data_IF_793037609659
#
_entry.id   IF_793037609659
#
_cell.length_a   1.000
_cell.length_b   1.000
_cell.length_c   1.000
_cell.angle_alpha   90.00
_cell.angle_beta   90.00
_cell.angle_gamma   90.00
#
_symmetry.space_group_name_H-M   'P 1'
#
loop_
_entity.id
_entity.type
_entity.pdbx_description
1 polymer ?
#
# COMPACT_ATOMS: atom_id res chain seq x y z
N UNK A 1 -4.74 -24.70 -0.52
CA UNK A 1 -3.61 -23.61 0.28
C UNK A 1 -2.86 -22.52 -0.80
N UNK A 2 -2.57 -21.48 -0.28
CA UNK A 2 -1.30 -20.71 -0.91
C UNK A 2 0.05 -20.99 -0.87
N UNK A 3 0.93 -21.23 -1.50
CA UNK A 3 2.28 -21.66 -1.37
C UNK A 3 3.14 -20.49 -1.14
N UNK A 4 3.88 -20.33 -0.38
CA UNK A 4 5.03 -18.78 0.20
C UNK A 4 6.04 -19.64 -1.05
N UNK A 5 6.76 -18.71 -2.18
CA UNK A 5 8.05 -19.08 -2.73
C UNK A 5 8.56 -18.39 -3.19
N UNK A 6 10.06 -18.34 -3.56
CA UNK A 6 11.07 -17.40 -3.87
C UNK A 6 11.13 -17.95 -5.50
N UNK A 7 11.57 -17.15 -6.23
CA UNK A 7 12.03 -17.33 -7.92
C UNK A 7 12.41 -18.80 -7.90
N UNK A 8 13.95 -18.65 -7.45
CA UNK A 8 14.27 -19.67 -7.24
C UNK A 8 13.87 -21.06 -7.16
N UNK A 9 12.65 -21.46 -6.43
CA UNK A 9 11.66 -22.51 -6.40
C UNK A 9 10.47 -22.90 -7.48
N UNK A 10 10.80 -21.84 -8.71
CA UNK A 10 10.42 -21.72 -9.72
C UNK A 10 10.92 -22.06 -10.68
N UNK A 11 10.50 -22.88 -12.21
CA UNK A 11 11.00 -23.02 -13.15
C UNK A 11 10.02 -22.91 -13.94
N UNK A 12 10.08 -22.90 -15.56
CA UNK A 12 9.69 -22.83 -16.98
C UNK A 12 9.99 -23.96 -17.53
N UNK A 13 9.39 -24.94 -18.16
CA UNK A 13 9.67 -26.04 -18.66
C UNK A 13 8.02 -26.45 -19.91
N UNK A 14 8.08 -26.37 -21.34
CA UNK A 14 7.20 -26.49 -22.11
C UNK A 14 5.99 -25.36 -22.08
N UNK A 15 6.47 -24.59 -21.53
CA UNK A 15 5.61 -23.06 -22.02
C UNK A 15 5.32 -23.13 -20.38
N UNK A 16 4.89 -23.83 -19.44
CA UNK A 16 4.65 -23.94 -18.21
C UNK A 16 5.42 -23.79 -17.44
N UNK A 17 5.08 -23.21 -15.99
CA UNK A 17 5.34 -22.91 -14.60
C UNK A 17 5.41 -23.99 -13.65
N UNK A 18 6.95 -24.38 -13.17
CA UNK A 18 6.63 -25.57 -12.01
C UNK A 18 7.15 -24.76 -10.98
N UNK A 19 6.50 -25.59 -9.43
CA UNK A 19 7.63 -25.50 -8.39
C UNK A 19 8.31 -26.23 -7.81
N UNK A 20 9.23 -26.26 -7.43
CA UNK A 20 9.97 -27.36 -6.96
C UNK A 20 9.67 -27.61 -5.80
N UNK A 21 9.65 -29.04 -5.29
CA UNK A 21 8.54 -29.68 -3.94
C UNK A 21 10.14 -30.56 -3.85
N UNK A 22 10.15 -31.75 -2.63
CA UNK A 22 10.36 -32.34 -2.56
C UNK A 22 9.89 -33.77 -2.94
N UNK A 23 8.76 -33.79 -3.19
CA UNK A 23 7.63 -34.62 -4.04
C UNK A 23 8.13 -34.20 -5.87
N UNK A 24 8.59 -33.74 -6.18
CA UNK A 24 8.88 -33.57 -7.27
C UNK A 24 7.98 -32.43 -8.14
N UNK A 25 7.95 -32.08 -9.64
CA UNK A 25 7.67 -30.85 -9.77
C UNK A 25 6.26 -30.55 -9.50
N UNK A 26 6.02 -29.50 -8.89
CA UNK A 26 4.31 -29.69 -8.81
C UNK A 26 3.68 -28.29 -10.24
N UNK A 27 2.85 -28.22 -10.72
CA UNK A 27 2.46 -27.07 -11.62
C UNK A 27 1.65 -25.98 -10.86
N UNK A 28 2.05 -24.58 -11.93
CA UNK A 28 1.80 -23.82 -11.00
C UNK A 28 0.88 -22.85 -11.81
N UNK A 29 -0.17 -22.72 -11.66
CA UNK A 29 -1.34 -22.41 -12.34
C UNK A 29 -1.36 -20.59 -12.34
N UNK A 30 -1.62 -19.99 -11.14
CA UNK A 30 -1.79 -18.72 -10.77
C UNK A 30 -0.56 -18.47 -9.62
N UNK A 31 0.23 -17.38 -9.76
CA UNK A 31 0.99 -16.59 -9.37
C UNK A 31 0.65 -15.11 -8.80
N UNK A 32 0.15 -14.99 -7.54
CA UNK A 32 0.49 -13.78 -6.90
C UNK A 32 2.01 -13.39 -6.45
N UNK A 33 2.27 -12.43 -7.27
CA UNK A 33 3.65 -11.93 -7.22
C UNK A 33 3.94 -10.78 -6.18
N UNK A 34 5.06 -10.54 -5.53
CA UNK A 34 5.32 -9.23 -4.59
C UNK A 34 6.37 -8.71 -5.05
N UNK A 35 6.80 -9.24 -6.57
CA UNK A 35 7.93 -8.85 -6.88
C UNK A 35 7.86 -7.74 -8.26
N UNK A 36 8.90 -7.25 -8.72
CA UNK A 36 8.61 -5.53 -9.35
C UNK A 36 8.38 -6.20 -10.75
N UNK A 37 7.86 -5.95 -11.98
CA UNK A 37 7.94 -5.88 -13.19
C UNK A 37 9.39 -6.50 -13.64
N UNK A 38 10.15 -5.68 -13.53
CA UNK A 38 11.88 -5.85 -14.06
C UNK A 38 12.42 -6.91 -13.62
N UNK A 39 12.17 -7.49 -12.41
CA UNK A 39 13.03 -8.36 -11.99
C UNK A 39 11.87 -10.22 -12.28
N UNK A 40 10.87 -9.82 -13.07
CA UNK A 40 9.68 -11.11 -12.81
C UNK A 40 10.86 -12.50 -14.13
N UNK A 41 11.31 -11.88 -15.17
CA UNK A 41 11.80 -12.96 -16.16
C UNK A 41 12.76 -12.33 -16.27
N UNK A 42 14.34 -12.92 -16.03
CA UNK A 42 15.63 -12.26 -16.87
C UNK A 42 15.54 -12.49 -18.18
N UNK A 43 14.71 -12.62 -18.91
CA UNK A 43 14.85 -12.89 -20.48
C UNK A 43 13.98 -12.17 -20.84
N UNK A 44 12.98 -11.58 -20.64
CA UNK A 44 12.21 -10.23 -20.94
C UNK A 44 12.73 -9.23 -20.51
N UNK A 45 12.98 -8.68 -19.26
CA UNK A 45 13.33 -7.47 -18.50
C UNK A 45 14.70 -7.94 -18.01
N UNK A 46 14.96 -7.87 -17.11
CA UNK A 46 16.69 -7.19 -16.35
C UNK A 46 17.20 -8.73 -16.68
N UNK A 47 18.32 -8.82 -16.92
CA UNK A 47 19.04 -10.41 -17.48
C UNK A 47 19.90 -10.34 -16.29
N UNK A 48 20.21 -9.80 -15.88
CA UNK A 48 20.82 -10.39 -13.78
C UNK A 48 20.14 -10.34 -12.84
N UNK A 49 18.55 -10.51 -13.55
CA UNK A 49 17.96 -10.50 -12.06
C UNK A 49 17.92 -11.81 -11.47
N UNK A 50 17.83 -12.03 -9.99
CA UNK A 50 17.92 -13.03 -9.35
C UNK A 50 16.61 -13.61 -8.80
N UNK A 51 15.71 -12.62 -8.40
CA UNK A 51 14.03 -12.96 -7.91
C UNK A 51 13.54 -13.23 -9.06
N UNK A 52 13.33 -13.53 -10.00
CA UNK A 52 12.44 -13.75 -11.02
C UNK A 52 12.63 -15.21 -11.50
N UNK A 53 12.28 -15.45 -12.64
CA UNK A 53 12.43 -17.45 -13.12
C UNK A 53 12.35 -17.41 -14.57
N UNK A 54 13.16 -17.51 -15.32
CA UNK A 54 13.41 -17.19 -16.66
C UNK A 54 11.87 -18.18 -17.54
N UNK A 55 11.22 -17.12 -18.57
CA UNK A 55 10.41 -17.82 -19.08
C UNK A 55 9.24 -17.99 -18.44
N UNK A 56 8.93 -17.44 -17.31
CA UNK A 56 7.75 -16.92 -16.93
C UNK A 56 6.59 -15.82 -17.65
N UNK A 57 7.00 -15.35 -18.19
CA UNK A 57 6.52 -14.45 -19.21
C UNK A 57 6.04 -14.67 -20.46
N UNK A 58 6.66 -15.99 -21.15
CA UNK A 58 6.41 -16.85 -22.54
C UNK A 58 5.06 -17.94 -21.97
N UNK A 59 5.01 -18.27 -20.73
CA UNK A 59 3.96 -19.10 -20.00
C UNK A 59 2.84 -18.16 -19.43
N UNK A 60 3.32 -17.33 -18.93
CA UNK A 60 1.60 -15.95 -19.39
C UNK A 60 1.23 -15.65 -20.58
N UNK A 61 2.04 -14.83 -21.65
CA UNK A 61 1.29 -15.15 -23.09
C UNK A 61 0.62 -16.43 -23.68
N UNK A 62 1.55 -17.59 -23.52
CA UNK A 62 0.79 -18.91 -23.93
C UNK A 62 -0.38 -19.20 -23.04
N UNK A 63 -1.20 -18.52 -22.29
CA UNK A 63 -2.23 -18.92 -20.92
C UNK A 63 -1.98 -20.29 -20.15
N UNK A 64 -0.79 -20.36 -20.12
CA UNK A 64 -0.14 -21.31 -18.74
C UNK A 64 -0.52 -21.58 -17.58
N UNK A 65 -0.04 -19.83 -17.35
CA UNK A 65 -0.25 -19.31 -15.99
C UNK A 65 -0.94 -18.05 -15.79
N UNK A 66 -1.41 -17.86 -14.58
CA UNK A 66 -2.40 -16.37 -14.64
C UNK A 66 -1.28 -15.56 -13.70
N UNK A 67 -1.09 -14.27 -14.23
CA UNK A 67 0.60 -13.52 -12.69
C UNK A 67 -1.02 -12.86 -12.49
N UNK A 68 -1.51 -12.63 -10.93
CA UNK A 68 -2.11 -11.81 -10.45
C UNK A 68 -1.16 -10.61 -9.78
N UNK A 69 -1.66 -9.17 -9.92
CA UNK A 69 -0.45 -8.38 -9.93
C UNK A 69 -0.24 -8.16 -11.42
N UNK A 70 -0.75 -8.17 -12.48
CA UNK A 70 0.08 -8.04 -14.12
C UNK A 70 0.53 -7.56 -14.16
N UNK A 71 1.27 -7.85 -15.49
CA UNK A 71 2.63 -7.37 -15.65
C UNK A 71 2.19 -6.01 -16.02
N UNK A 72 2.78 -4.82 -15.98
CA UNK A 72 2.40 -3.38 -16.30
C UNK A 72 1.67 -2.79 -15.44
N UNK A 73 0.85 -3.18 -14.55
CA UNK A 73 0.14 -2.54 -12.99
C UNK A 73 0.90 -1.55 -12.62
N UNK A 74 2.28 -1.18 -12.49
CA UNK A 74 3.04 -0.13 -12.30
C UNK A 74 2.39 1.06 -12.82
N UNK A 75 2.23 1.10 -13.88
CA UNK A 75 0.94 2.38 -14.35
C UNK A 75 0.44 2.79 -13.40
N UNK A 76 -0.55 2.04 -12.46
CA UNK A 76 -1.45 2.57 -11.39
C UNK A 76 -0.98 3.16 -10.15
N UNK A 77 0.51 2.56 -10.23
CA UNK A 77 1.05 3.51 -8.95
C UNK A 77 1.94 4.97 -9.33
N UNK A 78 1.62 5.20 -10.46
CA UNK A 78 2.47 6.48 -11.35
C UNK A 78 1.60 7.42 -10.74
N UNK A 79 2.59 8.53 -9.92
CA UNK A 79 1.58 9.68 -9.10
C UNK A 79 0.98 10.86 -10.48
N UNK A 80 2.06 10.58 -11.61
CA UNK A 80 1.12 11.75 -12.73
C UNK A 80 -0.43 11.25 -12.89
N UNK A 81 -0.19 9.75 -13.53
CA UNK A 81 -1.11 9.09 -14.13
C UNK A 81 -2.34 9.70 -13.18
N UNK A 82 -2.09 9.34 -11.63
CA UNK A 82 -3.25 9.46 -10.72
C UNK A 82 -4.11 11.05 -10.94
N UNK A 83 -2.93 12.20 -11.79
CA UNK A 83 -3.89 13.61 -11.84
C UNK A 83 -5.00 13.16 -13.08
N UNK A 84 -4.81 12.44 -13.96
CA UNK A 84 -5.91 12.53 -14.75
C UNK A 84 -7.30 11.38 -14.69
N UNK A 85 -6.67 10.88 -13.49
CA UNK A 85 -8.50 10.10 -13.10
C UNK A 85 -9.06 10.50 -13.21
N UNK A 86 -9.83 11.54 -12.69
CA UNK A 86 -11.25 12.04 -12.66
C UNK A 86 -11.66 12.65 -14.28
N UNK A 87 -10.58 13.01 -15.30
CA UNK A 87 -10.67 13.11 -16.79
C UNK A 87 -10.75 11.42 -17.30
N UNK A 88 -10.16 10.71 -17.08
CA UNK A 88 -10.24 9.48 -17.29
C UNK A 88 -11.77 8.96 -17.14
N UNK A 89 -12.69 8.81 -15.98
CA UNK A 89 -13.93 8.89 -15.31
C UNK A 89 -14.60 9.34 -16.20
N UNK A 90 -14.57 10.86 -16.33
CA UNK A 90 -15.44 11.47 -17.62
C UNK A 90 -15.13 10.93 -18.69
N UNK A 91 -14.46 10.59 -19.40
CA UNK A 91 -14.02 10.42 -20.90
C UNK A 91 -14.65 8.63 -20.81
N UNK A 92 -14.39 8.01 -20.26
CA UNK A 92 -14.62 6.48 -20.44
C UNK A 92 -16.41 6.12 -20.36
N UNK A 93 -16.92 6.52 -18.53
CA UNK A 93 -17.57 6.38 -18.24
C UNK A 93 -18.89 7.35 -18.31
N UNK A 94 -18.41 8.74 -18.58
CA UNK A 94 -19.45 9.74 -18.97
C UNK A 94 -20.39 9.96 -17.23
N UNK A 95 -19.33 9.74 -16.47
CA UNK A 95 -19.54 9.86 -15.00
C UNK A 95 -18.02 10.96 -14.15
N UNK A 96 -18.86 11.59 -13.15
CA UNK A 96 -18.12 12.64 -12.42
C UNK A 96 -18.01 11.54 -11.20
N UNK A 97 -16.14 11.77 -10.96
CA UNK A 97 -15.64 10.97 -9.85
C UNK A 97 -16.09 11.27 -8.07
N UNK A 98 -16.56 9.91 -7.79
CA UNK A 98 -17.62 10.08 -6.64
C UNK A 98 -16.12 10.22 -5.66
N UNK A 99 -15.42 9.99 -5.27
CA UNK A 99 -14.20 10.19 -4.62
C UNK A 99 -12.72 11.25 -5.39
N UNK A 100 -13.14 12.73 -4.27
CA UNK A 100 -12.43 13.39 -4.88
C UNK A 100 -10.74 13.50 -4.82
N UNK A 101 -10.36 13.49 -5.99
CA UNK A 101 -8.92 13.38 -5.70
C UNK A 101 -7.99 14.67 -4.97
N UNK A 102 -7.22 14.44 -4.38
CA UNK A 102 -6.22 15.29 -3.96
C UNK A 102 -5.44 16.59 -5.12
N UNK A 103 -6.16 17.53 -4.64
CA UNK A 103 -5.31 18.63 -6.10
C UNK A 103 -4.09 18.45 -5.90
N UNK A 104 -3.54 18.49 -7.27
CA UNK A 104 -2.33 18.06 -7.19
C UNK A 104 -1.58 18.60 -8.92
N UNK A 105 -0.68 19.24 -8.75
CA UNK A 105 0.17 20.03 -9.66
C UNK A 105 1.14 19.07 -10.51
N UNK A 106 0.96 19.26 -11.50
CA UNK A 106 1.94 18.42 -12.53
C UNK A 106 3.08 19.80 -12.96
N UNK A 107 4.08 19.24 -12.59
CA UNK A 107 5.41 20.81 -12.40
C UNK A 107 5.72 20.27 -14.11
N UNK A 108 5.49 19.37 -15.16
CA UNK A 108 5.62 19.36 -16.73
C UNK A 108 4.85 21.03 -17.14
N UNK A 109 3.63 21.56 -16.34
CA UNK A 109 3.14 22.76 -16.82
C UNK A 109 4.13 23.80 -16.09
N UNK A 110 4.76 24.84 -16.79
CA UNK A 110 4.93 25.54 -16.68
C UNK A 110 4.40 27.28 -15.46
N UNK A 111 3.23 26.59 -15.63
CA UNK A 111 2.52 27.63 -14.51
C UNK A 111 2.66 26.82 -13.38
N UNK A 112 2.09 25.49 -13.48
CA UNK A 112 2.26 24.78 -11.96
C UNK A 112 3.89 25.02 -11.24
N UNK A 113 4.70 24.61 -12.34
CA UNK A 113 5.95 24.69 -11.55
C UNK A 113 6.29 25.95 -11.24
N UNK A 114 6.14 27.32 -11.64
CA UNK A 114 6.15 28.98 -11.37
C UNK A 114 5.09 28.67 -9.85
N UNK A 115 4.76 28.30 -9.69
CA UNK A 115 3.67 28.92 -8.51
C UNK A 115 4.22 27.63 -7.31
N UNK A 116 4.36 26.69 -7.78
CA UNK A 116 4.93 25.67 -6.72
C UNK A 116 6.39 26.14 -6.24
N UNK A 117 7.53 26.81 -7.09
CA UNK A 117 8.41 27.09 -6.37
C UNK A 117 8.12 28.68 -5.79
N UNK A 118 7.25 28.61 -5.42
CA UNK A 118 6.77 29.70 -4.37
C UNK A 118 6.47 29.53 -2.88
N UNK A 119 6.24 28.99 -3.52
CA UNK A 119 5.15 28.03 -2.48
C UNK A 119 5.97 26.60 -1.54
N UNK A 120 6.91 26.25 -1.85
CA UNK A 120 8.01 25.10 -1.76
C UNK A 120 7.60 24.56 -0.40
N UNK A 121 7.66 25.49 0.70
CA UNK A 121 7.27 25.58 2.18
C UNK A 121 6.43 25.46 2.40
N UNK A 122 5.25 25.28 1.38
CA UNK A 122 3.95 24.68 2.27
C UNK A 122 3.23 23.49 1.60
N UNK A 123 3.99 22.96 0.69
CA UNK A 123 3.81 22.07 -0.09
C UNK A 123 4.31 21.04 0.04
N UNK A 124 3.71 19.41 -0.49
CA UNK A 124 4.58 18.23 -0.31
C UNK A 124 4.83 17.81 -1.59
N UNK A 125 6.06 18.26 -2.11
CA UNK A 125 6.63 17.51 -3.18
C UNK A 125 7.26 15.83 -2.94
N UNK A 126 6.61 15.30 -4.05
CA UNK A 126 6.21 14.20 -4.57
C UNK A 126 7.09 12.99 -5.53
N UNK A 127 8.12 12.59 -5.80
CA UNK A 127 8.76 12.39 -7.01
C UNK A 127 7.65 11.56 -7.56
N UNK A 128 7.16 11.31 -9.35
CA UNK A 128 6.41 10.78 -9.66
C UNK A 128 6.32 9.42 -9.61
N UNK A 129 7.48 8.30 -9.82
CA UNK A 129 7.79 7.38 -9.72
C UNK A 129 8.61 7.21 -7.98
N UNK A 130 8.30 5.59 -7.63
CA UNK A 130 8.78 5.39 -6.34
C UNK A 130 8.08 5.30 -5.52
N UNK A 131 8.29 4.59 -4.35
CA UNK A 131 7.21 4.04 -3.31
C UNK A 131 7.33 4.59 -2.17
N UNK A 132 6.60 3.94 -1.05
CA UNK A 132 7.49 3.87 0.45
C UNK A 132 7.79 5.41 0.71
N UNK A 133 7.60 6.28 0.68
CA UNK A 133 7.87 7.81 0.95
C UNK A 133 9.38 8.07 0.56
N UNK A 134 10.43 7.11 -0.45
CA UNK A 134 11.45 7.77 -0.59
C UNK A 134 11.51 8.96 -1.66
N UNK A 135 12.14 9.57 -1.32
CA UNK A 135 12.51 10.76 -1.81
C UNK A 135 10.89 12.44 -1.80
N UNK A 136 10.00 11.67 -1.03
CA UNK A 136 9.24 12.68 -0.57
C UNK A 136 9.91 13.67 0.40
N UNK A 137 9.30 15.10 -0.01
CA UNK A 137 9.57 16.33 0.99
C UNK A 137 8.38 16.83 1.25
N UNK A 138 8.38 17.05 2.38
CA UNK A 138 7.20 17.99 3.65
C UNK A 138 7.49 19.24 3.48
N UNK A 139 7.42 20.26 2.46
CA UNK A 139 8.19 21.11 2.83
C UNK A 139 8.07 22.10 4.40
N UNK A 140 6.82 22.36 5.06
CA UNK A 140 6.59 22.83 6.55
C UNK A 140 8.08 22.17 7.67
N UNK A 141 8.53 20.75 6.86
CA UNK A 141 9.61 20.17 8.05
C UNK A 141 10.72 20.36 7.50
N UNK A 142 10.71 20.93 6.09
CA UNK A 142 12.27 20.91 5.34
C UNK A 142 12.83 21.94 5.94
N UNK A 143 14.17 22.04 5.89
CA UNK A 143 15.13 23.05 5.74
C UNK A 143 15.32 23.85 4.75
N UNK A 144 15.91 25.12 4.76
CA UNK A 144 16.24 26.16 3.67
C UNK A 144 17.26 24.96 2.97
N UNK A 145 18.12 24.83 3.12
CA UNK A 145 19.03 24.10 2.09
C UNK A 145 18.65 22.81 1.40
N UNK A 146 17.63 22.11 2.11
CA UNK A 146 17.01 20.63 1.61
C UNK A 146 16.16 21.63 0.36
N UNK A 147 15.16 22.80 1.03
CA UNK A 147 14.44 23.38 -0.31
C UNK A 147 15.16 23.93 -1.43
N UNK A 148 15.64 24.44 -1.35
CA UNK A 148 16.82 25.29 -1.95
C UNK A 148 17.64 24.01 -3.22
N UNK A 149 17.84 22.69 -2.76
CA UNK A 149 18.83 21.32 -3.52
C UNK A 149 16.88 21.03 -4.15
N UNK A 150 16.12 21.24 -3.30
CA UNK A 150 14.56 20.16 -3.79
C UNK A 150 14.50 21.28 -5.28
N UNK A 151 14.54 22.08 -4.96
CA UNK A 151 13.98 23.63 -5.92
C UNK A 151 15.27 23.44 -7.46
N UNK A 152 16.45 23.07 -7.39
CA UNK A 152 17.45 22.90 -8.31
C UNK A 152 16.80 21.52 -9.00
N UNK A 153 16.48 20.58 -8.25
CA UNK A 153 15.88 19.34 -8.70
C UNK A 153 14.71 19.53 -9.77
N UNK A 154 13.94 20.12 -8.97
CA UNK A 154 12.55 20.30 -9.94
C UNK A 154 12.56 21.08 -11.35
N UNK A 155 13.53 22.29 -11.20
CA UNK A 155 14.20 22.97 -12.18
C UNK A 155 14.84 22.17 -13.37
N UNK A 156 15.80 21.19 -12.94
CA UNK A 156 16.16 20.33 -13.72
C UNK A 156 15.42 19.36 -14.37
N UNK A 157 14.39 18.18 -13.55
CA UNK A 157 13.54 17.57 -14.47
C UNK A 157 12.44 17.75 -13.66
N UNK A 158 11.29 18.36 -14.11
CA UNK A 158 10.38 19.24 -13.54
C UNK A 158 8.85 17.86 -14.02
N UNK A 159 8.88 17.26 -15.03
CA UNK A 159 8.08 15.92 -15.53
C UNK A 159 8.09 14.88 -13.81
N UNK A 160 9.27 15.01 -13.59
CA UNK A 160 9.78 13.19 -12.45
C UNK A 160 8.89 13.80 -11.14
N UNK A 161 8.20 15.15 -11.38
CA UNK A 161 7.47 15.29 -10.24
C UNK A 161 6.37 15.99 -9.84
N UNK A 162 5.49 15.58 -8.97
CA UNK A 162 4.10 16.23 -8.68
C UNK A 162 4.44 17.26 -7.41
N UNK A 163 3.36 17.53 -7.06
CA UNK A 163 3.25 18.82 -5.70
C UNK A 163 1.65 18.56 -5.60
N UNK A 164 1.43 18.08 -3.94
CA UNK A 164 0.52 18.42 -3.76
C UNK A 164 0.42 18.89 -2.06
N UNK A 165 -0.89 19.79 -1.90
CA UNK A 165 -1.39 20.49 -0.45
C UNK A 165 -0.66 19.50 0.89
N UNK A 166 -0.37 19.75 2.01
CA UNK A 166 -0.81 18.80 3.01
C UNK A 166 -1.83 18.39 3.20
N UNK A 167 -1.72 17.05 3.40
CA UNK A 167 -3.09 16.67 3.72
C UNK A 167 -3.27 16.48 5.09
N UNK A 168 -3.84 16.68 5.87
CA UNK A 168 -4.57 16.55 7.39
C UNK A 168 -4.95 15.33 7.87
N UNK A 169 -4.25 14.05 7.39
CA UNK A 169 -4.77 12.57 7.58
C UNK A 169 -5.77 12.86 9.10
N UNK A 170 -6.98 12.10 8.65
CA UNK A 170 -8.08 12.12 9.87
C UNK A 170 -7.22 11.26 11.17
N UNK A 171 -7.64 11.06 12.36
CA UNK A 171 -7.36 10.40 14.11
C UNK A 171 -8.28 9.44 13.98
N UNK A 172 -7.66 8.34 14.30
CA UNK A 172 -8.41 7.19 15.00
C UNK A 172 -7.94 6.82 16.71
N UNK A 173 -8.33 6.74 17.43
CA UNK A 173 -7.74 5.87 18.75
C UNK A 173 -7.08 4.99 18.45
N UNK A 174 -5.83 4.70 18.85
CA UNK A 174 -4.75 3.81 18.84
C UNK A 174 -4.41 4.00 20.41
N UNK A 175 -3.89 2.27 20.28
CA UNK A 175 -3.32 1.60 21.34
C UNK A 175 -1.53 1.93 21.30
N UNK A 176 -1.37 2.73 22.34
CA UNK A 176 0.34 2.62 22.56
C UNK A 176 0.51 2.75 24.03
N UNK A 177 1.81 2.69 24.45
CA UNK A 177 2.35 2.52 25.46
C UNK A 177 1.88 3.22 27.00
N UNK A 178 1.42 4.50 26.52
CA UNK A 178 0.45 5.25 27.73
C UNK A 178 -0.76 5.08 27.45
N UNK A 179 -1.33 4.23 26.54
CA UNK A 179 -2.85 4.14 26.57
C UNK A 179 -3.55 3.95 25.01
N UNK A 180 -4.71 4.36 25.48
CA UNK A 180 -5.04 4.97 24.27
C UNK A 180 -5.30 6.43 23.72
N UNK A 181 -4.71 6.63 22.23
CA UNK A 181 -4.30 8.13 21.93
C UNK A 181 -4.69 8.29 20.34
N UNK A 182 -5.04 9.41 19.79
CA UNK A 182 -5.32 9.63 18.81
C UNK A 182 -3.92 9.73 17.73
N UNK A 183 -4.34 9.04 16.60
CA UNK A 183 -2.92 8.68 15.33
C UNK A 183 -3.38 8.98 13.92
N UNK A 184 -2.84 9.40 13.59
CA UNK A 184 -2.79 9.89 12.12
C UNK A 184 -3.26 8.28 11.23
N UNK A 185 -3.82 8.45 10.70
CA UNK A 185 -4.62 6.99 10.04
C UNK A 185 -4.88 7.25 8.90
N UNK A 186 -4.65 6.36 7.79
CA UNK A 186 -5.32 5.96 5.99
C UNK A 186 -5.64 4.64 5.69
N UNK A 187 -6.82 4.55 5.31
CA UNK A 187 -7.47 3.78 4.63
C UNK A 187 -6.82 3.24 3.55
N UNK A 188 -6.83 2.08 3.21
CA UNK A 188 -6.21 1.20 2.12
C UNK A 188 -7.29 -0.09 1.70
N UNK A 189 -8.27 0.26 1.26
CA UNK A 189 -9.47 -0.75 0.26
C UNK A 189 -8.55 -1.29 -0.56
N UNK A 190 -9.50 -2.94 -0.77
CA UNK A 190 -8.85 -3.61 -1.94
C UNK A 190 -10.27 -3.58 -2.99
N UNK A 191 -9.49 -3.87 -4.33
CA UNK A 191 -10.53 -3.87 -5.32
C UNK A 191 -9.77 -4.69 -6.28
N UNK A 192 -10.55 -5.91 -6.98
CA UNK A 192 -10.28 -6.59 -7.89
C UNK A 192 -11.15 -6.30 -8.82
N UNK A 193 -10.68 -6.28 -9.90
CA UNK A 193 -11.08 -6.84 -11.17
C UNK A 193 -10.71 -7.45 -12.34
N UNK A 194 -11.62 -8.16 -12.52
CA UNK A 194 -12.01 -9.99 -13.13
C UNK A 194 -11.80 -9.54 -15.17
N UNK A 195 -12.28 -8.42 -15.53
CA UNK A 195 -12.39 -7.79 -16.78
C UNK A 195 -13.77 -7.51 -16.98
N UNK A 196 -14.81 -7.96 -16.46
CA UNK A 196 -15.86 -7.45 -16.55
C UNK A 196 -17.06 -6.94 -15.54
N UNK A 197 -16.07 -7.40 -14.49
CA UNK A 197 -16.71 -7.12 -12.81
C UNK A 197 -15.52 -6.45 -11.85
N UNK A 198 -15.78 -5.26 -11.04
CA UNK A 198 -14.97 -4.63 -10.07
C UNK A 198 -15.44 -4.86 -8.85
N UNK A 199 -15.55 -5.82 -8.00
CA UNK A 199 -14.78 -6.16 -6.08
C UNK A 199 -14.45 -5.75 -5.63
N UNK A 200 -15.07 -4.89 -4.48
CA UNK A 200 -14.74 -3.91 -3.96
C UNK A 200 -14.58 -5.24 -2.36
N UNK A 201 -13.33 -5.26 -1.45
CA UNK A 201 -13.66 -5.82 -0.25
C UNK A 201 -14.89 -5.21 0.76
N UNK A 202 -15.25 -5.64 1.08
CA UNK A 202 -16.28 -4.97 2.63
C UNK A 202 -15.09 -4.53 3.96
N UNK A 203 -14.22 -3.94 3.31
CA UNK A 203 -12.99 -3.70 4.99
C UNK A 203 -11.97 -3.42 3.83
N UNK A 204 -10.97 -3.36 4.72
CA UNK A 204 -9.45 -2.67 3.89
C UNK A 204 -8.20 -2.97 5.86
N UNK A 205 -6.98 -2.56 4.78
CA UNK A 205 -6.29 -2.02 5.71
C UNK A 205 -6.40 -0.71 6.10
N UNK A 206 -5.96 -0.84 7.38
CA UNK A 206 -5.58 1.28 8.09
C UNK A 206 -4.41 1.30 8.30
N UNK A 207 -3.76 2.18 7.99
CA UNK A 207 -2.38 2.27 8.31
C UNK A 207 -2.42 3.63 9.42
N UNK A 208 -1.53 3.47 10.66
CA UNK A 208 -1.71 4.15 11.35
C UNK A 208 -0.12 4.73 11.84
N UNK A 209 -0.19 6.27 11.65
CA UNK A 209 0.93 6.83 12.47
C UNK A 209 1.46 6.57 13.09
N UNK A 210 2.15 5.40 14.51
CA UNK A 210 2.01 5.95 16.09
C UNK A 210 3.31 7.35 16.55
N UNK A 211 4.06 7.25 16.10
CA UNK A 211 4.33 8.29 16.83
C UNK A 211 3.85 9.77 16.75
N UNK A 212 3.43 10.57 17.56
CA UNK A 212 2.71 11.90 17.84
C UNK A 212 3.48 13.04 16.57
N UNK A 213 1.63 13.17 15.87
CA UNK A 213 1.91 14.30 15.46
C UNK A 213 2.51 14.31 13.75
N UNK A 214 2.82 12.73 13.51
CA UNK A 214 3.15 11.86 12.39
C UNK A 214 2.52 12.19 10.74
N UNK A 215 2.71 12.63 9.94
CA UNK A 215 1.25 12.28 8.82
C UNK A 215 1.74 10.93 7.69
N UNK A 216 2.94 10.60 8.55
CA UNK A 216 3.54 9.29 7.21
C UNK A 216 3.58 7.48 8.26
N UNK A 217 2.30 7.18 7.87
CA UNK A 217 1.60 5.62 8.40
C UNK A 217 2.54 4.46 7.38
N UNK A 218 3.52 4.65 6.95
CA UNK A 218 4.04 3.71 6.31
C UNK A 218 5.15 2.97 7.47
N UNK A 219 5.13 1.37 7.38
CA UNK A 219 5.62 0.70 8.29
C UNK A 219 6.74 0.90 8.15
N UNK A 220 7.32 1.38 7.18
CA UNK A 220 9.08 1.09 7.23
C UNK A 220 9.75 2.26 8.31
N UNK A 221 8.44 3.30 8.23
CA UNK A 221 9.34 4.54 9.54
C UNK A 221 8.13 4.77 10.69
N UNK A 222 8.09 3.26 11.10
CA UNK A 222 7.47 2.88 12.59
C UNK A 222 5.95 3.44 12.60
N UNK A 223 5.10 2.91 11.56
CA UNK A 223 3.79 2.70 11.66
C UNK A 223 3.50 1.36 11.98
N UNK A 224 1.81 1.64 12.26
CA UNK A 224 1.25 0.61 12.60
C UNK A 224 0.10 0.07 11.82
N UNK A 225 -0.61 -0.82 12.06
CA UNK A 225 -1.54 -1.58 11.01
C UNK A 225 -2.82 -1.73 12.34
N UNK A 226 -4.40 -1.99 11.09
CA UNK A 226 -5.33 -2.09 11.85
C UNK A 226 -6.82 -2.59 10.92
N UNK A 227 -6.97 -3.60 10.97
CA UNK A 227 -7.84 -4.75 10.26
C UNK A 227 -9.07 -3.49 10.22
N UNK A 228 -10.11 -3.16 8.86
CA UNK A 228 -11.17 -2.21 9.27
C UNK A 228 -11.90 -3.11 8.13
N UNK A 229 -13.35 -2.73 8.95
CA UNK A 229 -14.62 -3.88 8.40
C UNK A 229 -15.48 -2.84 8.32
N UNK A 230 -16.20 -2.97 7.08
CA UNK A 230 -17.43 -1.71 6.63
C UNK A 230 -18.80 -2.83 7.44
N UNK A 231 -19.56 -1.98 8.44
CA UNK A 231 -20.61 -2.67 8.65
C UNK A 231 -21.72 -2.42 7.98
N UNK A 232 -22.44 -3.28 7.45
CA UNK A 232 -23.36 -3.69 6.90
C UNK A 232 -24.74 -2.48 7.95
N UNK A 233 -25.41 -1.69 7.27
CA UNK A 233 -26.63 -1.10 8.11
C UNK A 233 -27.47 -2.14 7.92
N UNK A 234 -28.21 -3.12 8.68
CA UNK A 234 -29.48 -3.38 9.08
C UNK A 234 -30.56 -2.34 8.38
N UNK A 235 -30.84 -3.05 7.52
CA UNK A 235 -32.24 -2.04 7.61
C UNK A 235 -33.09 -2.34 8.68
N UNK A 236 -33.20 -1.41 9.66
CA UNK A 236 -33.89 -1.27 10.55
C UNK A 236 -35.42 -1.59 10.08
N UNK A 237 -36.24 -2.00 9.51
CA UNK A 237 -37.55 -1.67 9.87
C UNK A 237 -38.02 -1.17 11.02
N UNK A 238 -38.30 -0.01 10.72
CA UNK A 238 -39.13 0.90 12.18
C UNK A 238 -40.20 0.57 12.51
N UNK A 239 -40.46 -0.89 13.13
CA UNK A 239 -41.07 -1.10 13.34
C UNK A 239 -41.79 -0.44 14.89
N UNK A 240 -43.00 0.75 14.44
CA UNK A 240 -42.72 1.33 15.96
C UNK A 240 -42.65 1.04 17.59
N UNK A 241 -43.01 -0.54 17.24
CA UNK A 241 -42.79 -1.20 18.72
C UNK A 241 -41.08 -1.33 18.96
N UNK A 242 -40.38 -1.18 18.34
CA UNK A 242 -38.82 -1.18 18.58
C UNK A 242 -38.14 -0.34 19.72
N UNK A 243 -39.08 1.19 19.43
CA UNK A 243 -38.79 2.42 20.38
C UNK A 243 -39.63 2.90 21.50
N UNK A 244 -40.08 1.79 22.12
CA UNK A 244 -41.22 1.92 22.93
C UNK A 244 -40.74 0.81 23.77
N UNK A 245 -40.30 -0.79 23.32
CA UNK A 245 -39.21 -1.76 23.96
C UNK A 245 -37.84 -1.28 24.88
N UNK A 246 -37.30 -0.07 23.88
CA UNK A 246 -36.23 -0.08 24.51
C UNK A 246 -36.41 1.01 25.63
N UNK A 247 -37.12 1.89 25.18
CA UNK A 247 -37.58 2.61 26.62
C UNK A 247 -38.21 2.01 27.73
N UNK A 248 -38.67 0.69 27.97
CA UNK A 248 -38.81 -0.18 28.83
C UNK A 248 -37.56 -0.92 29.38
N UNK A 249 -37.07 -1.54 28.35
CA UNK A 249 -35.77 -1.61 29.19
C UNK A 249 -34.62 -1.37 29.72
N UNK A 250 -34.83 0.34 29.69
CA UNK A 250 -33.81 1.15 30.61
C UNK A 250 -34.51 1.57 31.71
N UNK A 251 -35.64 0.55 32.08
CA UNK A 251 -36.07 0.70 33.54
C UNK A 251 -35.65 -0.67 34.65
N UNK A 252 -35.58 -1.40 33.65
CA UNK A 252 -35.00 -2.53 34.56
C UNK A 252 -33.72 -3.17 34.57
N UNK A 253 -32.23 -2.10 34.24
CA UNK A 253 -30.84 -2.42 33.95
C UNK A 253 -30.55 -2.76 35.66
N UNK A 254 -30.30 -3.99 36.08
CA UNK A 254 -29.00 -3.78 36.98
C UNK A 254 -28.22 -4.60 36.08
N UNK A 255 -26.73 -4.30 36.38
CA UNK A 255 -25.75 -5.58 35.80
C UNK A 255 -25.33 -5.06 34.79
N UNK A 256 -24.62 -3.82 34.24
CA UNK A 256 -23.60 -3.80 32.85
C UNK A 256 -22.61 -4.28 33.83
N UNK A 257 -21.72 -5.46 33.16
CA UNK A 257 -20.90 -6.47 33.67
C UNK A 257 -19.61 -5.20 32.86
N UNK A 258 -19.46 -4.27 33.83
CA UNK A 258 -17.94 -3.68 32.78
C UNK A 258 -16.63 -4.73 33.08
N UNK A 259 -16.18 -4.97 31.88
CA UNK A 259 -15.28 -5.83 31.82
C UNK A 259 -13.97 -4.90 32.72
N UNK A 260 -13.43 -5.23 33.79
CA UNK A 260 -12.46 -4.99 34.19
C UNK A 260 -10.65 -5.13 33.71
N UNK A 261 -9.72 -4.45 33.63
CA UNK A 261 -8.49 -5.08 33.05
C UNK A 261 -8.51 -6.27 33.58
N UNK A 262 -8.75 -6.77 34.79
CA UNK A 262 -8.28 -8.35 35.53
C UNK A 262 -8.96 -8.82 34.77
N UNK A 263 -9.89 -8.91 34.23
CA UNK A 263 -10.52 -10.16 33.25
C UNK A 263 -10.03 -10.31 31.61
N UNK A 264 -9.41 -9.33 31.28
CA UNK A 264 -8.83 -9.34 30.42
C UNK A 264 -7.07 -10.24 30.35
N UNK A 265 -7.09 -9.74 31.31
CA UNK A 265 -5.02 -10.21 31.89
C UNK A 265 -5.27 -11.61 32.05
N UNK A 266 -6.58 -12.34 32.70
CA UNK A 266 -6.84 -14.00 32.80
C UNK A 266 -7.57 -14.47 31.17
N UNK A 267 -7.73 -13.74 30.87
CA UNK A 267 -7.95 -14.31 29.17
C UNK A 267 -6.55 -14.38 28.17
N UNK A 268 -5.36 -13.47 28.44
CA UNK A 268 -4.61 -13.47 28.15
C UNK A 268 -3.01 -14.28 28.73
N UNK A 269 -3.58 -15.04 29.49
CA UNK A 269 -2.36 -15.85 30.33
C UNK A 269 -2.60 -17.40 29.89
N UNK A 270 -3.64 -17.92 28.98
CA UNK A 270 -3.81 -19.59 28.14
C UNK A 270 -3.51 -19.25 26.85
N UNK A 271 -2.82 -18.64 25.85
CA UNK A 271 -2.45 -18.35 25.22
C UNK A 271 -0.65 -18.57 24.55
N UNK A 272 -0.02 -18.97 25.95
CA UNK A 272 1.49 -19.11 25.74
C UNK A 272 2.24 -20.75 25.81
N UNK A 273 1.56 -20.85 24.21
CA UNK A 273 2.20 -22.06 24.36
C UNK A 273 1.81 -22.52 22.82
N UNK A 274 2.32 -21.89 21.62
CA UNK A 274 2.83 -21.98 20.33
C UNK A 274 3.92 -21.22 19.26
N UNK A 275 5.21 -21.81 19.32
CA UNK A 275 5.69 -21.80 18.40
C UNK A 275 6.30 -20.36 17.52
N UNK A 276 7.27 -19.49 18.18
CA UNK A 276 8.29 -18.68 17.33
C UNK A 276 9.26 -19.89 16.52
N UNK A 277 8.90 -19.62 15.16
CA UNK A 277 9.64 -20.37 14.27
C UNK A 277 9.49 -19.34 13.09
N UNK A 278 8.31 -18.60 12.45
CA UNK A 278 8.10 -18.17 11.29
C UNK A 278 8.86 -16.78 10.57
N UNK A 279 8.94 -15.98 12.04
CA UNK A 279 9.35 -14.13 11.78
C UNK A 279 10.75 -14.02 11.24
N UNK A 280 11.24 -14.55 11.44
CA UNK A 280 12.94 -14.96 11.21
C UNK A 280 13.27 -14.92 9.82
N UNK A 281 12.57 -15.55 8.86
CA UNK A 281 12.78 -16.16 7.16
C UNK A 281 12.18 -14.85 6.49
N UNK A 282 11.05 -14.91 6.87
CA UNK A 282 10.47 -13.37 6.42
C UNK A 282 11.07 -12.02 6.34
N UNK A 283 11.62 -11.16 7.47
CA UNK A 283 12.63 -10.33 7.69
C UNK A 283 13.72 -10.59 7.02
N UNK A 284 14.41 -11.81 6.75
CA UNK A 284 15.29 -11.61 5.50
C UNK A 284 14.89 -11.74 4.14
N UNK A 285 14.23 -12.20 3.82
CA UNK A 285 13.85 -12.02 2.40
C UNK A 285 13.56 -10.56 1.96
N UNK A 286 12.78 -9.73 3.41
CA UNK A 286 12.65 -8.06 2.87
C UNK A 286 13.51 -7.46 2.92
N UNK A 287 14.52 -7.63 4.13
CA UNK A 287 16.33 -7.08 3.70
C UNK A 287 16.76 -7.56 2.60
N UNK A 288 17.08 -8.51 1.76
CA UNK A 288 17.54 -9.16 0.33
C UNK A 288 17.09 -8.04 -0.62
N UNK A 289 15.77 -8.11 -0.38
CA UNK A 289 15.00 -7.65 -1.92
C UNK A 289 15.58 -5.60 -1.29
N UNK A 290 15.57 -5.57 -0.25
CA UNK A 290 15.92 -3.73 0.27
C UNK A 290 17.42 -3.45 -0.24
N UNK A 291 18.21 -4.56 0.00
CA UNK A 291 20.07 -4.50 -0.28
C UNK A 291 20.22 -4.68 -1.42
N UNK A 292 19.23 -5.45 -2.46
CA UNK A 292 19.21 -5.55 -3.70
C UNK A 292 18.57 -4.15 -4.84
N UNK A 293 18.05 -3.58 -3.76
CA UNK A 293 17.42 -2.59 -4.72
C UNK A 293 18.00 -1.38 -4.19
N UNK A 294 18.81 -1.54 -3.22
CA UNK A 294 19.86 -0.33 -2.38
C UNK A 294 21.12 -0.51 -3.44
N UNK A 295 21.64 -1.35 -3.88
CA UNK A 295 22.38 -1.92 -4.57
C UNK A 295 22.61 -1.51 -6.21
N UNK A 296 21.32 -1.53 -6.67
CA UNK A 296 20.68 -0.84 -8.28
C UNK A 296 20.89 0.74 -8.03
N UNK A 297 20.94 1.16 -7.31
CA UNK A 297 20.96 2.61 -6.95
C UNK A 297 21.80 3.60 -6.83
N UNK A 298 22.98 2.27 -6.28
CA UNK A 298 24.46 3.19 -6.34
C UNK A 298 25.01 2.79 -7.49
N UNK A 299 24.53 1.80 -8.29
CA UNK A 299 25.66 1.57 -9.46
C UNK A 299 24.72 2.88 -10.37
N UNK A 300 23.62 2.62 -10.10
CA UNK A 300 23.38 3.92 -11.61
C UNK A 300 23.60 5.19 -10.90
N UNK A 301 23.62 5.66 -9.60
CA UNK A 301 24.99 6.75 -9.14
C UNK A 301 26.16 7.09 -9.39
N UNK A 302 26.85 5.80 -9.82
CA UNK A 302 28.08 5.63 -10.21
C UNK A 302 28.61 6.09 -11.31
N UNK A 303 27.74 6.37 -12.59
CA UNK A 303 28.18 6.41 -13.96
C UNK A 303 28.18 7.76 -14.21
N UNK A 304 27.85 8.93 -13.60
CA UNK A 304 27.55 9.92 -14.18
C UNK A 304 29.04 10.83 -13.48
N UNK A 305 30.14 10.07 -13.79
CA UNK A 305 31.58 11.38 -13.69
C UNK A 305 32.24 11.06 -15.68
#
# INVERSE_FOLDING_TARGET
>A
GVDLVEGRDLFCSGGRVWMRTTAGPTRVDVIYRRVDDEFLDPLQFRADSMLGSPGMMLAARLGNVTIANAVGNGVADDKLVYTYLPDLIDYYLGEKAIIPNVDTWRLEDPGALEEVLDRLDELVIKPVDGSGGKGLVIGPAATKPELETLRKQLLKDPRGWIAQPVVQLSTIPTVIDDGMRPRHADLRPFAVNDGNDVWVLPGGLTRVALPEGQLVVNSSQGGGSKDTWVVGREKIEESEATVQGLVERQADTEAITVITPEMLLEASAHEDHAEDHDSTRTLTQRQRQEEQQQQNVDIEGGQSC
#
